data_IF_828255157816
#
_entry.id   IF_828255157816
#
_cell.length_a   1.000
_cell.length_b   1.000
_cell.length_c   1.000
_cell.angle_alpha   90.00
_cell.angle_beta   90.00
_cell.angle_gamma   90.00
#
_symmetry.space_group_name_H-M   'P 1'
#
loop_
_entity.id
_entity.type
_entity.pdbx_description
1 polymer ?
#
# COMPACT_ATOMS: atom_id res chain seq x y z
N UNK A 1 10.07 8.17 -5.74
CA UNK A 1 10.25 9.02 -7.19
C UNK A 1 10.51 10.36 -6.42
N UNK A 2 11.40 11.21 -7.03
CA UNK A 2 11.66 12.24 -6.44
C UNK A 2 11.74 13.43 -7.66
N UNK A 3 11.25 14.59 -6.86
CA UNK A 3 11.01 15.89 -8.14
C UNK A 3 11.65 17.15 -7.10
N UNK A 4 12.57 17.42 -7.76
CA UNK A 4 13.70 18.48 -7.43
C UNK A 4 14.40 17.93 -6.37
N UNK A 5 14.60 16.85 -5.91
CA UNK A 5 15.75 16.63 -4.87
C UNK A 5 15.03 15.93 -3.71
N UNK A 6 13.37 16.17 -3.77
CA UNK A 6 12.70 16.13 -2.81
C UNK A 6 11.71 14.74 -3.23
N UNK A 7 11.18 13.86 -2.03
CA UNK A 7 10.39 12.52 -2.69
C UNK A 7 9.15 12.84 -2.82
N UNK A 8 8.79 12.70 -3.76
CA UNK A 8 7.52 13.04 -4.12
C UNK A 8 6.31 11.95 -4.19
N UNK A 9 6.94 10.47 -4.17
CA UNK A 9 6.16 9.16 -4.37
C UNK A 9 6.76 8.14 -3.71
N UNK A 10 6.32 7.65 -2.76
CA UNK A 10 7.00 7.00 -2.42
C UNK A 10 6.26 5.29 -2.63
N UNK A 11 6.11 3.93 -3.27
CA UNK A 11 5.73 2.97 -2.86
C UNK A 11 6.60 1.67 -2.61
N UNK A 12 5.70 0.61 -2.01
CA UNK A 12 6.42 -0.34 -1.67
C UNK A 12 5.71 -1.74 -1.73
N UNK A 13 5.94 -2.80 -1.24
CA UNK A 13 6.04 -4.07 -1.19
C UNK A 13 6.50 -4.87 0.01
N UNK A 14 5.39 -5.40 0.78
CA UNK A 14 5.92 -5.78 2.21
C UNK A 14 5.24 -7.16 2.28
N UNK A 15 6.03 -8.12 2.86
CA UNK A 15 5.53 -9.81 2.82
C UNK A 15 5.37 -9.36 4.47
N UNK A 16 4.12 -9.80 5.05
CA UNK A 16 3.97 -9.86 6.33
C UNK A 16 3.09 -11.29 6.70
N UNK A 17 2.91 -11.59 8.09
CA UNK A 17 2.75 -12.73 8.40
C UNK A 17 1.29 -12.94 7.58
N UNK A 18 0.57 -14.22 7.60
CA UNK A 18 -0.56 -14.39 7.39
C UNK A 18 -1.47 -14.50 8.71
N UNK A 19 -2.32 -13.20 8.25
CA UNK A 19 -3.09 -12.53 9.24
C UNK A 19 -3.23 -11.72 10.18
N UNK A 20 -1.77 -11.00 9.37
CA UNK A 20 -1.96 -9.44 9.37
C UNK A 20 -2.41 -8.85 8.80
N UNK A 21 -3.15 -7.80 9.07
CA UNK A 21 -3.84 -6.76 8.63
C UNK A 21 -3.41 -5.57 7.59
N UNK A 22 -4.69 -4.89 6.98
CA UNK A 22 -4.15 -3.51 6.65
C UNK A 22 -3.95 -2.28 7.53
N UNK A 23 -4.95 -2.87 8.78
CA UNK A 23 -4.34 -1.80 9.64
C UNK A 23 -2.73 -1.92 10.70
N UNK A 24 -2.65 -3.40 10.31
CA UNK A 24 -1.04 -3.42 10.92
C UNK A 24 -0.15 -2.98 10.34
N UNK A 25 -0.05 -3.42 8.84
CA UNK A 25 0.82 -2.53 8.00
C UNK A 25 0.77 -0.86 8.26
N UNK A 26 -0.63 -0.25 8.18
CA UNK A 26 -0.65 0.79 8.00
C UNK A 26 -0.18 1.51 9.35
N UNK A 27 -0.39 0.98 10.39
CA UNK A 27 0.81 1.76 11.64
C UNK A 27 2.11 2.23 11.22
N UNK A 28 2.75 1.44 10.22
CA UNK A 28 4.48 1.24 9.70
C UNK A 28 4.05 2.80 8.77
N UNK A 29 3.27 3.12 8.57
CA UNK A 29 2.83 4.16 6.99
C UNK A 29 2.67 5.14 7.52
N UNK A 30 3.37 6.56 7.27
CA UNK A 30 3.11 7.63 7.77
C UNK A 30 1.93 8.85 7.62
N UNK A 31 1.68 8.17 6.07
CA UNK A 31 0.62 9.25 5.42
C UNK A 31 -0.67 8.31 5.98
N UNK A 32 -1.03 7.32 6.36
CA UNK A 32 -2.10 7.21 6.32
C UNK A 32 -2.54 6.93 8.06
N UNK A 33 -1.78 7.26 8.81
CA UNK A 33 -1.82 7.36 10.22
C UNK A 33 -3.20 7.80 10.86
N UNK A 34 -3.65 8.88 9.98
CA UNK A 34 -5.15 9.34 10.35
C UNK A 34 -6.20 8.67 9.59
N UNK A 35 -6.15 7.79 8.73
CA UNK A 35 -7.02 7.17 8.30
C UNK A 35 -8.00 6.41 9.55
N UNK A 36 -9.32 6.84 9.46
CA UNK A 36 -10.49 5.95 9.93
C UNK A 36 -10.04 4.23 9.54
N UNK A 37 -9.94 3.41 10.44
CA UNK A 37 -9.90 2.37 10.55
C UNK A 37 -11.53 1.56 10.24
N UNK A 38 -11.84 1.33 9.45
CA UNK A 38 -12.82 0.41 9.24
C UNK A 38 -12.49 -1.21 9.07
N UNK A 39 -12.78 -2.36 10.17
CA UNK A 39 -12.22 -3.03 10.05
C UNK A 39 -12.49 -4.41 9.06
N UNK A 40 -13.33 -4.31 8.28
CA UNK A 40 -13.73 -5.09 6.92
C UNK A 40 -13.01 -4.58 5.60
N UNK A 41 -12.26 -3.91 5.48
CA UNK A 41 -11.64 -3.58 3.84
C UNK A 41 -10.11 -4.38 3.54
N UNK A 42 -9.87 -5.02 2.01
CA UNK A 42 -8.56 -5.17 1.85
C UNK A 42 -7.81 -4.12 1.65
N UNK A 43 -8.24 -2.63 1.74
CA UNK A 43 -7.52 -1.58 1.45
C UNK A 43 -7.66 -0.37 2.60
N UNK A 44 -7.03 0.44 2.70
CA UNK A 44 -6.73 1.75 3.96
C UNK A 44 -6.31 2.81 3.30
N UNK A 45 -7.00 3.48 2.71
CA UNK A 45 -6.53 5.13 2.16
C UNK A 45 -7.13 6.54 3.30
N UNK A 46 -5.63 7.65 3.30
CA UNK A 46 -6.35 8.87 3.32
C UNK A 46 -6.06 9.36 1.88
N UNK A 47 -5.95 11.32 1.18
CA UNK A 47 -5.74 11.75 0.25
C UNK A 47 -4.13 12.07 -0.16
N UNK A 48 -3.42 10.93 0.97
CA UNK A 48 -1.77 10.95 0.62
C UNK A 48 -1.19 10.04 0.97
N UNK A 49 -1.72 8.78 1.36
CA UNK A 49 -1.07 7.32 1.61
C UNK A 49 -2.19 6.01 1.28
N UNK A 50 -1.97 4.84 1.30
CA UNK A 50 -2.72 3.89 1.10
C UNK A 50 -1.84 2.94 1.14
N UNK A 51 -2.96 1.81 1.47
CA UNK A 51 -2.12 0.39 1.85
C UNK A 51 -3.44 -0.82 1.24
N UNK A 52 -3.02 -1.57 0.25
CA UNK A 52 -3.53 -2.77 0.35
C UNK A 52 -2.79 -4.37 0.38
N UNK A 53 -3.83 -4.66 0.37
CA UNK A 53 -3.37 -6.69 0.18
C UNK A 53 -3.30 -7.03 -1.04
N UNK A 54 -2.48 -7.73 -1.44
CA UNK A 54 -2.37 -8.37 -2.89
C UNK A 54 -2.79 -9.48 -2.43
N UNK A 55 -3.43 -10.04 -3.27
CA UNK A 55 -3.99 -11.44 -4.35
C UNK A 55 -2.57 -12.36 -4.70
N UNK A 56 -1.70 -12.59 -3.37
CA UNK A 56 -0.37 -13.03 -4.39
C UNK A 56 -0.21 -14.39 -3.19
N UNK A 57 -0.31 -15.62 -4.03
CA UNK A 57 0.74 -16.65 -3.01
C UNK A 57 1.79 -16.91 -3.68
N UNK A 58 3.18 -16.94 -2.56
CA UNK A 58 4.44 -17.28 -3.02
C UNK A 58 5.06 -18.70 -2.36
N UNK A 59 5.10 -19.29 -3.28
CA UNK A 59 5.63 -20.74 -3.00
C UNK A 59 7.11 -20.87 -2.07
N UNK A 60 7.87 -20.22 -2.34
CA UNK A 60 8.99 -19.52 -1.02
C UNK A 60 8.53 -18.45 -0.14
N UNK A 61 7.26 -18.63 0.15
CA UNK A 61 6.77 -17.45 1.25
C UNK A 61 5.37 -17.61 2.13
N UNK A 62 4.89 -19.12 1.99
CA UNK A 62 4.02 -19.73 1.93
C UNK A 62 2.94 -19.44 3.36
N UNK A 63 3.95 -18.98 4.48
CA UNK A 63 3.26 -18.38 5.41
C UNK A 63 2.87 -16.90 5.65
N UNK A 64 3.63 -16.27 4.39
CA UNK A 64 2.90 -14.77 4.27
C UNK A 64 2.34 -14.41 3.11
N UNK A 65 1.80 -12.97 3.65
CA UNK A 65 0.98 -12.62 2.48
C UNK A 65 1.44 -11.03 1.94
N UNK A 66 1.44 -10.87 0.90
CA UNK A 66 1.67 -9.62 0.53
C UNK A 66 0.78 -8.01 0.50
N UNK A 67 1.40 -7.17 0.84
CA UNK A 67 1.06 -5.63 1.13
C UNK A 67 1.81 -4.93 -0.03
N UNK A 68 0.82 -4.34 -0.38
CA UNK A 68 1.69 -2.58 -1.60
C UNK A 68 1.01 -1.11 -0.43
N UNK A 69 2.16 -0.86 -0.32
CA UNK A 69 1.68 0.58 0.05
C UNK A 69 2.08 1.92 -1.17
N UNK A 70 1.46 3.05 -0.52
CA UNK A 70 1.64 4.22 -1.58
C UNK A 70 1.43 5.45 -0.75
N UNK A 71 2.75 6.48 -0.83
CA UNK A 71 2.89 7.34 0.13
C UNK A 71 3.54 8.83 -0.86
N UNK A 72 2.41 9.98 -1.28
CA UNK A 72 2.80 11.27 -1.58
C UNK A 72 2.80 11.97 -0.43
N UNK A 73 4.29 13.15 -0.90
CA UNK A 73 4.78 13.69 0.08
C UNK A 73 5.14 15.10 -0.33
N UNK A 74 4.39 15.25 -1.89
CA UNK A 74 4.23 16.41 -2.54
C UNK A 74 3.43 17.22 -2.34
N UNK A 75 3.40 18.74 -1.82
CA UNK A 75 2.79 19.63 -1.16
C UNK A 75 1.47 20.10 -2.13
N UNK A 76 0.86 20.40 -1.18
CA UNK A 76 -0.93 20.16 -1.85
C UNK A 76 -1.80 19.70 -2.71
N UNK A 77 -0.91 18.29 -2.90
CA UNK A 77 -1.66 16.82 -2.45
C UNK A 77 -2.48 16.15 -1.55
N UNK A 78 -4.18 16.21 -1.61
CA UNK A 78 -5.06 15.31 -0.65
C UNK A 78 -5.61 15.07 -1.36
N UNK A 79 -5.60 13.86 -1.96
CA UNK A 79 -6.81 13.21 -2.79
C UNK A 79 -6.91 11.68 -2.72
N UNK A 80 -8.20 11.35 -2.00
CA UNK A 80 -8.21 9.90 -1.72
C UNK A 80 -8.50 9.02 -2.48
N UNK A 81 -9.28 9.48 -3.62
CA UNK A 81 -10.20 8.97 -5.15
C UNK A 81 -8.49 8.78 -5.29
N UNK A 82 -8.20 9.66 -6.10
CA UNK A 82 -6.62 9.02 -6.77
C UNK A 82 -6.18 8.56 -6.10
N UNK A 83 -5.32 8.21 -4.42
CA UNK A 83 -4.90 7.54 -4.12
C UNK A 83 -5.78 6.05 -4.13
N UNK A 84 -6.97 5.73 -3.90
CA UNK A 84 -7.48 4.52 -4.19
C UNK A 84 -7.15 3.98 -5.42
N UNK A 85 -7.55 4.43 -6.60
CA UNK A 85 -6.98 4.20 -7.76
C UNK A 85 -5.70 4.01 -8.09
N UNK A 86 -4.67 4.72 -7.53
CA UNK A 86 -2.85 4.51 -7.63
C UNK A 86 -2.96 3.22 -6.58
N UNK A 87 -3.26 2.90 -5.41
CA UNK A 87 -2.85 2.09 -5.01
C UNK A 87 -3.49 0.56 -5.38
N UNK A 88 -4.68 0.62 -6.05
CA UNK A 88 -5.28 -0.56 -6.79
C UNK A 88 -5.19 -0.84 -8.16
N UNK A 89 -4.24 0.06 -8.84
CA UNK A 89 -3.52 -0.18 -10.07
C UNK A 89 -2.10 -0.67 -10.05
N UNK A 90 -1.86 -0.07 -8.96
CA UNK A 90 0.28 -0.82 -8.43
C UNK A 90 -0.23 -2.07 -7.97
N UNK A 91 -1.30 -2.57 -6.98
CA UNK A 91 -1.32 -4.04 -6.12
C UNK A 91 -1.75 -4.37 -7.30
N UNK A 92 -2.77 -4.68 -8.60
CA UNK A 92 -2.80 -5.40 -9.68
C UNK A 92 -1.85 -5.82 -10.65
N UNK A 93 -0.77 -4.64 -10.75
CA UNK A 93 0.78 -4.72 -11.45
C UNK A 93 1.21 -5.84 -10.60
N UNK A 94 1.62 -5.75 -9.43
CA UNK A 94 2.10 -6.47 -8.36
C UNK A 94 1.89 -8.29 -8.56
N UNK A 95 0.08 -7.89 -8.55
CA UNK A 95 -0.23 -9.50 -8.67
C UNK A 95 0.27 -10.20 -9.86
N UNK A 96 0.14 -9.57 -10.94
CA UNK A 96 0.77 -10.16 -12.25
C UNK A 96 2.06 -10.44 -12.68
N UNK A 97 3.08 -9.39 -11.56
CA UNK A 97 4.17 -9.46 -11.26
C UNK A 97 5.23 -11.11 -11.35
N UNK A 98 6.53 -11.31 -11.39
CA UNK A 98 7.45 -12.24 -10.97
C UNK A 98 7.00 -12.37 -9.36
N UNK A 99 6.90 -11.51 -8.77
CA UNK A 99 6.69 -11.46 -7.26
C UNK A 99 5.54 -12.51 -6.65
N UNK A 100 5.26 -12.66 -7.71
CA UNK A 100 3.51 -13.85 -7.13
C UNK A 100 3.40 -14.63 -7.85
N UNK A 101 4.57 -15.25 -8.60
CA UNK A 101 4.66 -16.19 -9.32
C UNK A 101 5.79 -17.31 -8.58
#
# INVERSE_FOLDING_TARGET
>A
MNVDGKVALRVSQEWWQEGDTVVDVAQGVPQVKSAVLTDDSDFLFTGTGAVQQARCASSERPDRVLFTTAQVYADGVDDSEAMQKLITAYTRAVEGSAVCR
#
